data_IF_231544291603
#
_entry.id   IF_231544291603
#
_cell.length_a   1.000
_cell.length_b   1.000
_cell.length_c   1.000
_cell.angle_alpha   90.00
_cell.angle_beta   90.00
_cell.angle_gamma   90.00
#
_symmetry.space_group_name_H-M   'P 1'
#
loop_
_entity.id
_entity.type
_entity.pdbx_description
1 polymer ?
#
# COMPACT_ATOMS: atom_id res chain seq x y z
N UNK A 1 -24.62 23.30 -10.46
CA UNK A 1 -24.32 22.99 -9.02
C UNK A 1 -23.62 22.13 -8.61
N UNK A 2 -22.34 21.41 -7.95
CA UNK A 2 -22.70 20.33 -7.23
C UNK A 2 -23.44 20.87 -5.57
N UNK A 3 -24.33 19.92 -5.36
CA UNK A 3 -25.36 19.94 -3.92
C UNK A 3 -24.32 19.72 -2.84
N UNK A 4 -24.50 20.61 -2.03
CA UNK A 4 -23.88 20.65 -0.53
C UNK A 4 -23.90 18.15 -0.59
N UNK A 5 -25.00 17.92 -0.75
CA UNK A 5 -25.01 16.69 -0.01
C UNK A 5 -24.34 15.81 -0.96
N UNK A 6 -24.05 16.29 -2.30
CA UNK A 6 -23.17 15.48 -3.20
C UNK A 6 -21.39 16.04 -2.76
N UNK A 7 -21.05 16.62 -2.24
CA UNK A 7 -20.03 16.87 -1.41
C UNK A 7 -20.21 16.10 -0.19
N UNK A 8 -20.65 16.57 0.44
CA UNK A 8 -20.87 15.33 1.21
C UNK A 8 -20.73 13.97 1.46
N UNK A 9 -21.36 13.11 0.19
CA UNK A 9 -21.22 12.14 0.02
C UNK A 9 -19.88 11.87 -0.79
N UNK A 10 -19.18 12.53 -1.49
CA UNK A 10 -18.01 12.13 -2.22
C UNK A 10 -17.06 12.53 -1.05
N UNK A 11 -16.95 13.54 0.10
CA UNK A 11 -15.96 12.99 1.24
C UNK A 11 -16.21 11.69 2.11
N UNK A 12 -17.47 11.11 2.36
CA UNK A 12 -17.76 10.21 3.10
C UNK A 12 -17.00 8.81 1.84
N UNK A 13 -17.47 8.66 0.68
CA UNK A 13 -16.75 7.89 0.21
C UNK A 13 -15.60 8.12 0.00
N UNK A 14 -14.79 8.58 -0.20
CA UNK A 14 -13.27 9.15 0.40
C UNK A 14 -12.97 8.28 1.58
N UNK A 15 -13.48 8.62 2.49
CA UNK A 15 -13.11 8.76 3.84
C UNK A 15 -12.58 6.67 3.97
N UNK A 16 -14.14 6.21 3.10
CA UNK A 16 -14.29 4.97 3.18
C UNK A 16 -12.92 4.34 2.50
N UNK A 17 -12.99 4.61 1.11
CA UNK A 17 -12.25 4.22 0.46
C UNK A 17 -10.60 4.17 0.48
N UNK A 18 -10.17 5.25 1.35
CA UNK A 18 -8.77 5.65 2.19
C UNK A 18 -8.58 4.39 3.60
N UNK A 19 -9.96 4.36 4.18
CA UNK A 19 -9.22 3.18 5.16
C UNK A 19 -9.51 1.64 4.29
N UNK A 20 -10.17 1.73 3.48
CA UNK A 20 -10.23 0.26 2.75
C UNK A 20 -9.01 0.04 1.92
N UNK A 21 -8.72 0.99 1.43
CA UNK A 21 -7.05 1.01 0.60
C UNK A 21 -5.66 0.37 1.83
N UNK A 22 -6.23 1.65 3.21
CA UNK A 22 -4.95 0.83 4.37
C UNK A 22 -5.08 -0.73 4.56
N UNK A 23 -6.34 -0.99 4.89
CA UNK A 23 -6.57 -2.49 5.21
C UNK A 23 -6.08 -3.65 3.74
N UNK A 24 -6.40 -3.30 2.72
CA UNK A 24 -5.89 -3.80 1.72
C UNK A 24 -4.07 -3.86 1.07
N UNK A 25 -3.58 -2.97 1.60
CA UNK A 25 -2.13 -2.64 1.58
C UNK A 25 -1.32 -3.41 2.77
N UNK A 26 -2.23 -3.44 4.12
CA UNK A 26 -1.80 -3.90 5.39
C UNK A 26 -2.06 -5.82 4.73
N UNK A 27 -3.12 -5.83 4.26
CA UNK A 27 -2.62 -7.66 3.49
C UNK A 27 -1.68 -7.70 2.69
N UNK A 28 -1.64 -7.30 1.98
CA UNK A 28 0.00 -7.21 0.96
C UNK A 28 1.42 -7.38 1.87
N UNK A 29 1.24 -6.00 3.07
CA UNK A 29 2.58 -6.25 3.53
C UNK A 29 2.59 -7.38 4.48
N UNK A 30 1.19 -7.89 4.86
CA UNK A 30 1.72 -9.28 6.02
C UNK A 30 2.12 -10.36 5.30
N UNK A 31 1.31 -10.29 3.81
CA UNK A 31 1.77 -11.32 2.98
C UNK A 31 3.47 -11.81 3.20
N UNK A 32 3.35 -10.29 2.32
CA UNK A 32 5.19 -10.46 1.99
C UNK A 32 6.14 -10.65 3.31
N UNK A 33 5.84 -9.83 4.58
CA UNK A 33 6.33 -10.19 6.15
C UNK A 33 6.87 -11.60 6.35
N UNK A 34 5.51 -12.29 6.45
CA UNK A 34 4.90 -13.59 6.34
C UNK A 34 6.33 -14.43 5.23
N UNK A 35 6.32 -14.18 4.18
CA UNK A 35 7.32 -15.13 3.18
C UNK A 35 8.45 -14.35 2.80
N UNK A 36 8.68 -13.45 3.74
CA UNK A 36 9.99 -12.93 3.95
C UNK A 36 10.54 -13.81 5.32
N UNK A 37 9.90 -14.57 6.16
CA UNK A 37 10.50 -15.05 7.06
C UNK A 37 10.49 -14.21 8.42
N UNK A 38 9.53 -13.14 8.47
CA UNK A 38 9.98 -12.25 10.07
C UNK A 38 8.80 -13.00 10.70
N UNK A 39 9.91 -13.44 11.72
CA UNK A 39 9.26 -13.84 13.18
C UNK A 39 8.34 -13.43 13.52
N UNK A 40 8.15 -11.79 14.30
CA UNK A 40 7.10 -10.59 14.65
C UNK A 40 5.88 -10.22 13.60
N UNK A 41 5.64 -11.20 12.59
CA UNK A 41 5.00 -10.57 11.73
C UNK A 41 3.34 -10.92 11.92
N UNK A 42 3.11 -9.94 12.10
CA UNK A 42 1.75 -9.68 12.50
C UNK A 42 0.51 -8.93 11.70
N UNK A 43 -0.80 -9.27 11.12
CA UNK A 43 -1.29 -8.15 10.42
C UNK A 43 -1.62 -7.09 11.39
N UNK A 44 -1.34 -6.96 12.76
CA UNK A 44 -1.95 -5.84 13.48
C UNK A 44 -0.86 -5.03 13.47
N UNK A 45 0.56 -5.45 12.82
CA UNK A 45 1.86 -4.34 12.97
C UNK A 45 1.83 -4.58 11.04
N UNK A 46 1.09 -5.32 10.75
CA UNK A 46 1.03 -4.33 8.95
C UNK A 46 -0.04 -2.98 8.70
N UNK A 47 -0.92 -3.29 9.88
CA UNK A 47 -1.70 -1.87 9.69
C UNK A 47 -1.05 -1.04 10.06
N UNK A 48 -0.65 -1.06 11.32
CA UNK A 48 0.42 0.04 11.88
C UNK A 48 1.75 0.76 11.07
N UNK A 49 2.33 0.09 10.36
CA UNK A 49 3.47 -0.26 9.57
C UNK A 49 2.60 0.59 8.17
N UNK A 50 1.80 0.17 7.41
CA UNK A 50 0.96 0.89 6.15
C UNK A 50 0.49 2.46 7.12
N UNK A 51 0.09 2.57 7.91
CA UNK A 51 0.00 3.99 8.16
C UNK A 51 1.04 4.80 8.67
N UNK A 52 1.39 4.45 9.51
CA UNK A 52 3.07 5.21 9.26
C UNK A 52 3.72 5.42 8.40
N UNK A 53 3.62 4.24 7.09
CA UNK A 53 4.11 4.77 5.67
C UNK A 53 3.41 5.45 5.00
N UNK A 54 2.15 5.60 4.95
CA UNK A 54 1.05 6.46 3.99
C UNK A 54 1.76 7.84 4.86
N UNK A 55 1.83 8.07 6.29
CA UNK A 55 2.11 9.38 7.12
C UNK A 55 3.78 9.68 6.71
N UNK A 56 4.42 8.74 6.55
CA UNK A 56 5.69 9.11 5.98
C UNK A 56 5.70 9.72 4.62
N UNK A 57 5.04 8.57 3.62
CA UNK A 57 5.17 9.07 2.39
C UNK A 57 4.85 10.23 1.55
N UNK A 58 3.37 10.73 2.81
CA UNK A 58 3.16 12.30 2.39
C UNK A 58 4.38 13.34 2.80
N UNK A 59 4.78 13.30 3.87
CA UNK A 59 5.90 13.99 4.20
C UNK A 59 6.83 13.67 3.54
N UNK A 60 7.87 12.98 3.25
CA UNK A 60 8.81 12.68 1.76
C UNK A 60 8.40 13.14 1.08
N UNK A 61 6.94 13.24 -0.16
CA UNK A 61 7.02 13.48 -1.19
C UNK A 61 6.78 15.15 -1.33
N UNK A 62 6.31 15.78 -0.08
CA UNK A 62 6.05 17.21 -0.06
C UNK A 62 7.97 17.88 0.30
N UNK A 63 8.91 17.32 1.02
CA UNK A 63 9.85 17.14 1.20
C UNK A 63 11.56 17.23 0.64
N UNK A 64 11.14 16.13 -0.30
CA UNK A 64 12.01 15.29 -0.87
C UNK A 64 11.59 15.49 -2.30
N UNK A 65 10.48 15.33 -2.81
CA UNK A 65 9.91 15.57 -4.25
C UNK A 65 10.65 16.54 -5.22
N UNK A 66 11.34 17.75 -4.62
CA UNK A 66 12.12 18.65 -5.52
C UNK A 66 13.46 18.00 -5.48
N UNK A 67 13.58 16.99 -5.30
CA UNK A 67 15.15 16.04 -5.37
C UNK A 67 15.19 15.02 -6.18
N UNK A 68 13.97 15.07 -6.80
CA UNK A 68 13.83 14.15 -8.33
C UNK A 68 14.15 12.54 -7.87
N UNK A 69 15.17 11.87 -8.52
CA UNK A 69 15.02 11.15 -8.22
C UNK A 69 15.88 10.37 -7.11
N UNK A 70 16.90 11.66 -6.50
CA UNK A 70 17.62 11.14 -4.86
C UNK A 70 16.35 11.35 -4.41
N UNK A 71 15.68 11.98 -4.15
CA UNK A 71 14.33 12.34 -3.33
C UNK A 71 13.41 10.80 -3.07
N UNK A 72 13.23 9.95 -4.46
CA UNK A 72 12.88 8.47 -4.33
C UNK A 72 13.58 7.65 -3.75
N UNK A 73 15.02 7.75 -3.89
CA UNK A 73 15.84 6.73 -3.05
C UNK A 73 15.97 7.21 -2.18
N UNK A 74 15.70 8.22 -1.26
CA UNK A 74 15.85 8.09 0.26
C UNK A 74 14.47 7.72 0.47
N UNK A 75 13.27 8.19 -0.02
CA UNK A 75 11.83 7.52 0.40
C UNK A 75 12.33 6.15 0.45
N UNK A 76 12.68 5.12 -0.75
CA UNK A 76 12.55 3.91 -0.42
C UNK A 76 13.79 3.53 0.46
N UNK A 77 14.80 4.25 1.14
CA UNK A 77 15.37 3.79 2.06
C UNK A 77 14.88 4.26 3.57
N UNK A 78 13.82 5.25 3.53
CA UNK A 78 12.91 5.53 4.52
C UNK A 78 11.76 4.47 5.18
N UNK A 79 11.31 4.08 4.00
CA UNK A 79 10.42 3.00 4.00
C UNK A 79 10.87 1.48 4.04
N UNK A 80 12.25 1.00 4.15
CA UNK A 80 12.85 -0.06 4.65
C UNK A 80 13.40 0.43 6.21
N UNK A 81 13.77 1.15 6.16
CA UNK A 81 13.92 1.59 7.86
C UNK A 81 12.59 1.51 8.52
N UNK A 82 11.55 2.29 7.92
CA UNK A 82 10.15 1.91 8.99
C UNK A 82 10.14 0.28 9.08
N UNK A 83 9.82 -0.69 7.88
CA UNK A 83 9.65 -1.72 8.22
C UNK A 83 10.58 -2.53 8.99
N UNK A 84 11.83 -2.44 8.79
CA UNK A 84 12.64 -3.00 9.95
C UNK A 84 12.62 -2.55 10.83
N UNK A 85 12.58 -1.00 11.39
CA UNK A 85 12.37 -0.90 12.57
C UNK A 85 10.95 -1.51 13.33
N UNK A 86 9.79 -1.74 13.01
CA UNK A 86 8.58 -1.75 13.80
C UNK A 86 8.33 -3.33 13.36
N UNK A 87 9.34 -3.96 12.66
CA UNK A 87 9.31 -5.60 12.73
C UNK A 87 10.42 -5.83 13.38
N UNK A 88 11.41 -5.24 14.00
CA UNK A 88 13.01 -5.68 14.50
C UNK A 88 13.38 -6.58 13.89
N UNK A 89 13.81 -6.54 12.33
CA UNK A 89 14.01 -7.35 11.47
C UNK A 89 15.71 -6.81 10.71
N UNK A 90 16.14 -7.68 10.33
CA UNK A 90 17.27 -7.47 9.56
C UNK A 90 17.05 -6.51 7.64
N UNK A 91 17.79 -6.03 7.11
CA UNK A 91 17.49 -5.40 6.62
C UNK A 91 17.31 -6.05 4.76
N UNK A 92 17.96 -6.94 4.89
CA UNK A 92 17.58 -8.07 3.78
C UNK A 92 16.09 -8.70 3.61
N UNK A 93 15.50 -8.93 5.27
CA UNK A 93 14.02 -9.59 5.34
C UNK A 93 13.23 -8.19 5.24
N UNK A 94 13.29 -7.14 5.50
CA UNK A 94 12.64 -6.02 5.07
C UNK A 94 12.58 -5.60 3.73
N UNK A 95 14.10 -5.56 2.89
CA UNK A 95 13.63 -5.37 1.74
C UNK A 95 13.04 -6.81 0.81
N UNK A 96 13.19 -8.00 1.47
CA UNK A 96 12.53 -8.85 0.67
C UNK A 96 10.94 -8.82 1.26
N UNK A 97 10.60 -8.60 2.06
CA UNK A 97 9.14 -8.41 2.55
C UNK A 97 8.47 -7.50 1.84
N UNK A 98 9.26 -6.30 1.14
CA UNK A 98 8.52 -4.88 0.31
C UNK A 98 8.28 -5.93 -0.97
N UNK A 99 9.96 -6.32 -1.83
CA UNK A 99 9.25 -6.87 -2.75
C UNK A 99 8.18 -8.01 -3.07
N UNK A 100 8.12 -9.02 -2.00
CA UNK A 100 7.18 -9.80 -2.06
C UNK A 100 5.74 -9.27 -2.05
N UNK A 101 5.32 -8.13 -0.98
CA UNK A 101 4.15 -7.58 -1.31
C UNK A 101 3.51 -6.83 -2.13
N UNK A 102 4.74 -6.35 -3.21
CA UNK A 102 4.78 -5.41 -4.62
C UNK A 102 4.11 -6.87 -5.25
N UNK A 103 5.00 -7.88 -5.51
CA UNK A 103 4.67 -9.10 -6.29
C UNK A 103 3.52 -9.76 -5.97
N UNK A 104 3.15 -9.40 -4.77
CA UNK A 104 1.17 -9.90 -4.78
C UNK A 104 0.19 -8.90 -4.57
N UNK A 105 0.81 -7.90 -4.96
CA UNK A 105 -0.02 -6.61 -5.26
C UNK A 105 -0.17 -6.69 -6.99
N UNK A 106 0.67 -6.84 -7.80
CA UNK A 106 0.94 -7.18 -8.87
C UNK A 106 0.21 -8.51 -9.61
N UNK A 107 0.27 -9.63 -8.87
CA UNK A 107 -0.39 -10.79 -8.78
C UNK A 107 -2.47 -10.50 -8.47
N UNK A 108 -2.42 -10.19 -7.99
CA UNK A 108 -3.55 -9.57 -7.38
C UNK A 108 -4.13 -8.24 -8.63
N UNK A 109 -3.47 -7.69 -9.00
CA UNK A 109 -4.41 -6.60 -9.62
C UNK A 109 -4.24 -7.06 -10.93
N UNK A 110 -3.86 -8.15 -11.61
CA UNK A 110 -3.33 -9.00 -13.14
C UNK A 110 -4.99 -9.86 -13.07
N UNK A 111 -4.99 -10.24 -11.79
CA UNK A 111 -5.92 -11.13 -11.65
C UNK A 111 -7.66 -10.28 -11.74
N UNK A 112 -7.53 -9.21 -10.72
CA UNK A 112 -8.67 -8.69 -10.72
C UNK A 112 -9.25 -8.16 -11.82
N UNK A 113 -7.87 -7.81 -12.80
CA UNK A 113 -8.14 -7.26 -14.07
C UNK A 113 -8.93 -8.48 -15.22
N UNK A 114 -8.22 -9.29 -14.76
CA UNK A 114 -8.95 -10.59 -15.94
C UNK A 114 -10.42 -11.28 -15.38
N UNK A 115 -10.69 -10.93 -14.60
CA UNK A 115 -12.24 -11.25 -13.52
C UNK A 115 -12.72 -10.39 -13.77
N UNK A 116 -12.23 -8.67 -13.73
CA UNK A 116 -13.17 -7.68 -14.57
C UNK A 116 -13.64 -7.70 -15.86
N UNK A 117 -12.47 -7.75 -16.32
CA UNK A 117 -12.23 -7.85 -18.09
C UNK A 117 -13.41 -9.15 -18.45
N UNK A 118 -13.22 -10.39 -18.02
CA UNK A 118 -14.25 -10.96 -18.77
C UNK A 118 -15.18 -11.05 -18.21
N UNK A 119 -15.79 -10.75 -16.63
CA UNK A 119 -16.98 -10.28 -16.31
C UNK A 119 -17.97 -9.34 -16.91
N UNK A 120 -17.11 -8.08 -17.37
CA UNK A 120 -17.75 -7.33 -18.21
C UNK A 120 -17.97 -7.48 -19.55
N UNK A 121 -16.98 -8.72 -19.99
CA UNK A 121 -17.35 -8.87 -21.38
C UNK A 121 -18.75 -9.84 -21.66
N UNK A 122 -18.70 -10.95 -20.25
CA UNK A 122 -19.93 -11.46 -20.44
C UNK A 122 -21.54 -10.78 -20.25
N UNK A 123 -21.32 -9.55 -19.40
CA UNK A 123 -22.15 -8.59 -19.41
C UNK A 123 -22.40 -7.99 -20.50
N UNK A 124 -22.05 -7.75 -21.82
CA UNK A 124 -22.06 -7.18 -23.11
C UNK A 124 -22.22 -5.64 -22.88
N UNK A 125 -20.86 -5.05 -21.89
CA UNK A 125 -20.21 -3.80 -21.97
C UNK A 125 -19.36 -4.12 -22.70
N UNK A 126 -18.74 -5.09 -23.01
CA UNK A 126 -17.18 -4.81 -24.33
C UNK A 126 -17.83 -6.23 -25.33
#
# INVERSE_FOLDING_TARGET
MIDLIAIAALGLIGIIGFFALIFLDAIFLWMGTKFAGIEKASFSKAIICVFVLIVLSAISVSLLGPLGILGTIISFIVTLWVVKALYGTSWGKAFLALILAFIAFIVLSVILLALLGVGLSNLGIF
#
